data_IF_924439883895
#
_entry.id   IF_924439883895
#
_cell.length_a   1.000
_cell.length_b   1.000
_cell.length_c   1.000
_cell.angle_alpha   90.00
_cell.angle_beta   90.00
_cell.angle_gamma   90.00
#
_symmetry.space_group_name_H-M   'P 1'
#
loop_
_entity.id
_entity.type
_entity.pdbx_description
1 polymer ?
#
# COMPACT_ATOMS: atom_id res chain seq x y z
N UNK A 1 2.07 13.59 -10.92
CA UNK A 1 2.48 14.12 -9.74
C UNK A 1 3.47 13.05 -8.57
N UNK A 2 3.65 14.41 -7.14
CA UNK A 2 5.17 13.40 -6.36
C UNK A 2 4.09 12.88 -5.77
N UNK A 3 4.52 11.78 -5.13
CA UNK A 3 4.02 10.63 -3.83
C UNK A 3 3.16 11.43 -2.66
N UNK A 4 4.28 12.76 -2.26
CA UNK A 4 3.34 14.25 -1.43
C UNK A 4 2.11 14.39 -2.12
N UNK A 5 2.07 14.87 -3.19
CA UNK A 5 0.79 15.32 -4.10
C UNK A 5 -0.40 14.54 -4.10
N UNK A 6 -0.33 12.85 -4.11
CA UNK A 6 -1.09 12.04 -4.43
C UNK A 6 -1.08 11.88 -2.61
N UNK A 7 -0.59 11.93 -1.60
CA UNK A 7 -0.91 11.69 -0.16
C UNK A 7 -2.00 12.66 -0.09
N UNK A 8 -1.54 14.01 -0.32
CA UNK A 8 -2.31 15.44 -0.07
C UNK A 8 -3.79 14.90 -0.45
N UNK A 9 -3.73 14.53 -1.75
CA UNK A 9 -5.17 14.28 -2.89
C UNK A 9 -5.74 12.86 -1.88
N UNK A 10 -5.23 12.01 -1.40
CA UNK A 10 -5.79 10.79 -0.57
C UNK A 10 -6.35 11.29 0.95
N UNK A 11 -5.66 12.65 1.43
CA UNK A 11 -6.63 12.89 2.87
C UNK A 11 -7.58 14.08 2.65
N UNK A 12 -7.35 14.76 1.26
CA UNK A 12 -8.42 15.16 1.04
C UNK A 12 -9.83 14.38 0.77
N UNK A 13 -9.50 13.51 0.07
CA UNK A 13 -10.75 12.34 -0.05
C UNK A 13 -11.32 11.94 1.27
N UNK A 14 -10.23 11.68 2.30
CA UNK A 14 -10.84 11.57 3.91
C UNK A 14 -11.66 12.83 4.55
N UNK A 15 -11.28 13.79 4.08
CA UNK A 15 -11.63 14.92 5.09
C UNK A 15 -12.97 15.22 4.63
N UNK A 16 -13.60 14.54 3.40
CA UNK A 16 -15.27 15.00 3.21
C UNK A 16 -16.18 13.81 4.24
N UNK A 17 -15.34 12.88 4.75
CA UNK A 17 -16.21 12.19 5.86
C UNK A 17 -16.56 12.93 7.20
N UNK A 18 -17.23 13.13 7.54
CA UNK A 18 -17.21 13.66 9.35
C UNK A 18 -17.01 12.69 10.44
N UNK A 19 -17.44 11.28 10.32
CA UNK A 19 -17.00 10.33 11.20
C UNK A 19 -15.91 9.22 10.50
N UNK A 20 -15.65 8.35 11.31
CA UNK A 20 -15.02 7.14 11.29
C UNK A 20 -15.58 6.18 10.39
N UNK A 21 -16.75 6.35 11.06
CA UNK A 21 -17.53 4.83 10.01
C UNK A 21 -17.58 4.82 8.36
N UNK A 22 -17.70 6.36 7.91
CA UNK A 22 -17.47 7.11 6.55
C UNK A 22 -16.34 6.70 5.69
N UNK A 23 -14.93 7.12 6.44
CA UNK A 23 -13.40 6.90 6.42
C UNK A 23 -13.20 4.92 6.39
N UNK A 24 -14.14 4.19 7.17
CA UNK A 24 -14.09 2.92 6.91
C UNK A 24 -14.65 2.45 6.43
N UNK A 25 -15.89 2.36 5.52
CA UNK A 25 -16.53 2.20 4.43
C UNK A 25 -16.02 2.52 3.17
N UNK A 26 -15.03 3.75 3.57
CA UNK A 26 -14.20 4.50 1.94
C UNK A 26 -13.35 3.26 1.97
N UNK A 27 -12.62 3.31 2.81
CA UNK A 27 -11.10 2.46 3.06
C UNK A 27 -12.11 0.81 2.29
N UNK A 28 -13.03 0.74 2.53
CA UNK A 28 -13.36 -0.86 2.12
C UNK A 28 -13.92 -0.89 0.29
N UNK A 29 -14.20 0.54 0.05
CA UNK A 29 -14.86 0.73 -1.56
C UNK A 29 -13.27 0.29 -1.96
N UNK A 30 -12.14 1.18 -1.61
CA UNK A 30 -11.12 0.96 -1.82
C UNK A 30 -10.47 0.09 -2.32
N UNK A 31 -10.88 -1.07 -1.43
CA UNK A 31 -10.26 -2.43 -1.34
C UNK A 31 -10.94 -3.24 -2.81
N UNK A 32 -12.60 -2.93 -2.75
CA UNK A 32 -13.49 -3.26 -3.81
C UNK A 32 -13.07 -3.18 -5.36
N UNK A 33 -12.37 -1.66 -5.37
CA UNK A 33 -12.35 -1.13 -6.36
C UNK A 33 -10.78 -1.85 -6.72
N UNK A 34 -10.06 -2.17 -6.04
CA UNK A 34 -8.55 -2.87 -6.51
C UNK A 34 -8.59 -3.73 -7.44
N UNK A 35 -7.75 -3.94 -8.45
CA UNK A 35 -7.71 -4.70 -9.67
C UNK A 35 -7.51 -6.03 -9.34
N UNK A 36 -8.37 -7.43 -9.80
CA UNK A 36 -7.86 -8.67 -9.04
C UNK A 36 -6.17 -9.18 -9.56
N UNK A 37 -5.55 -9.58 -8.75
CA UNK A 37 -4.08 -9.88 -8.75
C UNK A 37 -4.13 -11.20 -9.68
N UNK A 38 -3.26 -11.44 -10.40
CA UNK A 38 -3.70 -12.55 -10.94
C UNK A 38 -3.20 -13.64 -10.34
N UNK A 39 -4.00 -15.07 -10.25
CA UNK A 39 -3.55 -16.44 -9.88
C UNK A 39 -2.14 -16.59 -9.82
N UNK A 40 -2.01 -16.41 -11.01
CA UNK A 40 -0.06 -17.03 -10.91
C UNK A 40 0.99 -15.95 -9.71
N UNK A 41 0.34 -14.97 -9.49
CA UNK A 41 1.23 -14.13 -7.80
C UNK A 41 0.53 -14.39 -7.12
N UNK A 42 -0.18 -15.21 -6.89
CA UNK A 42 -0.91 -15.74 -5.39
C UNK A 42 0.25 -16.69 -5.17
N UNK A 43 1.40 -16.58 -4.99
CA UNK A 43 2.00 -17.93 -4.14
C UNK A 43 2.84 -17.44 -3.21
N UNK A 44 3.28 -18.58 -2.30
CA UNK A 44 3.71 -18.03 -0.97
C UNK A 44 4.79 -17.01 -0.86
N UNK A 45 5.62 -16.77 -1.83
CA UNK A 45 6.79 -15.61 -2.18
C UNK A 45 6.21 -14.45 -1.77
N UNK A 46 5.03 -14.14 -2.20
CA UNK A 46 4.12 -12.78 -2.36
C UNK A 46 3.48 -12.43 -1.10
N UNK A 47 3.73 -13.67 -0.33
CA UNK A 47 3.03 -13.08 1.04
C UNK A 47 3.50 -12.52 1.51
N UNK A 48 3.26 -11.41 2.10
CA UNK A 48 3.82 -10.33 3.27
C UNK A 48 3.40 -11.14 4.69
N UNK A 49 4.36 -11.63 5.13
CA UNK A 49 4.89 -12.13 6.73
C UNK A 49 4.46 -10.72 7.55
N UNK A 50 3.73 -10.91 8.99
CA UNK A 50 3.20 -10.03 10.12
C UNK A 50 2.22 -9.57 9.73
N UNK A 51 1.20 -9.85 8.71
CA UNK A 51 0.08 -9.56 8.36
C UNK A 51 -0.91 -11.06 9.34
N UNK A 52 -1.77 -10.36 9.69
CA UNK A 52 -2.57 -11.67 10.58
C UNK A 52 -3.71 -11.97 8.91
N UNK A 53 -4.13 -11.34 8.19
CA UNK A 53 -4.56 -11.88 7.20
C UNK A 53 -3.71 -11.82 6.11
N UNK A 54 -4.17 -12.96 5.60
CA UNK A 54 -2.84 -13.10 3.78
C UNK A 54 -2.85 -11.73 2.89
N UNK A 55 -1.67 -11.49 2.78
CA UNK A 55 -1.62 -10.34 1.60
C UNK A 55 -0.24 -11.20 0.70
N UNK A 56 -1.11 -10.87 -0.32
CA UNK A 56 0.00 -10.94 -1.60
C UNK A 56 0.38 -9.44 -2.19
N UNK A 57 1.37 -10.05 -2.75
CA UNK A 57 1.91 -8.18 -2.95
C UNK A 57 3.52 -8.55 -4.07
N UNK A 58 3.04 -8.76 -5.05
CA UNK A 58 3.77 -8.50 -6.64
C UNK A 58 4.66 -7.38 -6.88
N UNK A 59 6.00 -6.80 -6.99
CA UNK A 59 6.37 -6.12 -7.51
C UNK A 59 6.94 -6.19 -8.56
N UNK A 60 7.01 -5.42 -9.65
CA UNK A 60 7.97 -5.28 -10.96
C UNK A 60 8.23 -4.00 -11.48
N UNK A 61 9.07 -3.69 -12.27
CA UNK A 61 10.03 -2.72 -12.85
C UNK A 61 8.85 -2.57 -14.00
N UNK A 62 8.24 -1.39 -14.69
CA UNK A 62 8.45 -0.62 -15.51
C UNK A 62 9.03 0.47 -16.12
N UNK A 63 10.01 0.27 -17.20
CA UNK A 63 10.98 1.48 -17.23
C UNK A 63 11.91 1.41 -16.27
N UNK A 64 12.03 2.75 -15.31
CA UNK A 64 12.47 3.01 -14.36
C UNK A 64 11.24 3.20 -13.28
N UNK A 65 10.23 2.73 -13.03
CA UNK A 65 9.17 3.06 -12.17
C UNK A 65 8.56 1.54 -11.52
N UNK A 66 9.24 1.48 -10.09
CA UNK A 66 8.25 0.43 -9.41
C UNK A 66 6.76 0.24 -9.46
N UNK A 67 6.09 -1.05 -10.12
CA UNK A 67 4.64 -1.20 -10.00
C UNK A 67 4.37 -2.33 -9.08
N UNK A 68 3.59 -2.04 -7.84
CA UNK A 68 2.87 -2.90 -7.42
C UNK A 68 1.54 -3.40 -7.64
N UNK A 69 1.15 -4.47 -7.38
CA UNK A 69 0.17 -5.42 -7.75
C UNK A 69 -0.22 -6.07 -6.11
N UNK A 70 -1.56 -5.95 -5.83
CA UNK A 70 -1.88 -6.62 -4.65
C UNK A 70 -3.03 -7.31 -4.63
N UNK A 71 -3.53 -8.23 -3.35
CA UNK A 71 -4.68 -8.73 -3.08
C UNK A 71 -4.70 -9.13 -1.36
N UNK A 72 -5.72 -9.78 -0.65
CA UNK A 72 -6.00 -9.83 0.32
C UNK A 72 -7.33 -10.75 0.42
N UNK A 73 -7.68 -11.84 1.22
CA UNK A 73 -8.39 -12.62 1.93
C UNK A 73 -9.25 -11.51 2.68
N UNK A 74 -8.87 -10.76 3.48
CA UNK A 74 -9.78 -9.70 4.38
C UNK A 74 -10.31 -8.55 3.70
N UNK A 75 -11.13 -8.35 3.26
CA UNK A 75 -12.00 -6.42 2.44
C UNK A 75 -10.95 -5.36 2.92
N UNK A 76 -10.85 -5.37 4.32
CA UNK A 76 -10.51 -4.26 5.20
C UNK A 76 -8.80 -3.65 4.84
N UNK A 77 -8.14 -5.30 4.87
CA UNK A 77 -6.65 -5.26 4.45
C UNK A 77 -6.71 -4.88 2.87
N UNK A 78 -7.29 -5.07 2.23
CA UNK A 78 -7.77 -4.91 0.69
C UNK A 78 -7.81 -3.94 0.60
N UNK A 79 -8.54 -2.42 1.39
CA UNK A 79 -8.72 -1.29 1.34
C UNK A 79 -7.26 -0.77 1.44
N UNK A 80 -6.65 -1.00 2.70
CA UNK A 80 -5.38 -0.75 3.22
C UNK A 80 -4.68 -0.79 2.52
N UNK A 81 -4.06 -1.95 1.74
CA UNK A 81 -3.06 -2.12 0.78
C UNK A 81 -2.99 -1.37 -0.68
N UNK A 82 -4.84 -0.88 -0.71
CA UNK A 82 -4.86 -0.24 -2.26
C UNK A 82 -5.02 1.01 -1.78
N UNK A 83 -4.51 1.69 -0.73
CA UNK A 83 -4.09 2.90 -0.45
C UNK A 83 -2.60 3.20 -0.59
N UNK A 84 -1.87 2.06 -0.04
CA UNK A 84 -0.29 1.98 -0.29
C UNK A 84 -0.04 2.27 -1.51
N UNK A 85 -0.76 1.00 -2.47
CA UNK A 85 -0.78 0.98 -3.52
C UNK A 85 -0.86 2.12 -4.51
N UNK A 86 -1.80 3.18 -4.51
CA UNK A 86 -1.92 4.13 -4.22
C UNK A 86 -1.08 5.55 -4.42
N UNK A 87 -0.52 5.70 -3.67
CA UNK A 87 0.87 6.83 -2.81
C UNK A 87 2.12 6.39 -3.69
N UNK A 88 2.01 4.64 -3.39
CA UNK A 88 3.83 4.27 -3.90
C UNK A 88 3.92 3.42 -5.33
N UNK A 89 2.86 2.98 -5.94
CA UNK A 89 2.90 2.60 -7.51
C UNK A 89 3.42 3.64 -8.53
N UNK A 90 4.09 3.22 -9.33
CA UNK A 90 4.57 4.23 -10.32
C UNK A 90 5.42 4.90 -9.87
N UNK A 91 6.16 5.08 -9.08
CA UNK A 91 7.38 5.45 -8.22
C UNK A 91 8.86 5.24 -8.32
N UNK A 92 9.90 5.46 -8.59
CA UNK A 92 11.06 5.20 -8.59
C UNK A 92 11.18 4.72 -7.37
N UNK A 93 12.62 3.19 -7.55
CA UNK A 93 13.08 2.79 -6.62
C UNK A 93 13.71 4.04 -5.12
N UNK A 94 14.24 4.58 -5.45
CA UNK A 94 14.64 5.80 -4.51
C UNK A 94 13.36 7.17 -3.79
N UNK A 95 12.66 7.55 -4.79
CA UNK A 95 11.14 8.12 -4.37
C UNK A 95 10.78 7.11 -3.04
N UNK A 96 10.24 6.31 -3.15
CA UNK A 96 9.50 5.04 -2.70
C UNK A 96 10.54 4.96 -1.59
N UNK A 97 12.05 4.51 -1.32
CA UNK A 97 12.86 4.45 -0.20
C UNK A 97 12.71 6.08 0.60
N UNK A 98 12.48 7.16 -0.23
CA UNK A 98 12.29 8.36 0.40
C UNK A 98 11.31 8.96 1.18
N UNK A 99 10.60 8.25 0.73
CA UNK A 99 9.13 8.83 1.03
C UNK A 99 8.83 8.72 2.63
N UNK A 100 8.12 9.68 3.00
CA UNK A 100 7.11 9.42 4.09
C UNK A 100 5.70 9.30 4.10
N UNK A 101 5.36 8.66 4.50
CA UNK A 101 3.74 8.39 4.71
C UNK A 101 2.89 8.91 5.74
N UNK A 102 3.13 10.16 5.61
CA UNK A 102 2.56 10.92 6.57
C UNK A 102 0.61 10.59 6.50
N UNK A 103 0.08 10.28 5.42
CA UNK A 103 -0.99 10.45 5.43
C UNK A 103 -1.84 9.00 6.32
N UNK A 104 -1.24 8.49 6.51
CA UNK A 104 -1.65 6.35 7.00
C UNK A 104 -2.01 7.66 8.12
N UNK A 105 -1.48 8.82 9.43
CA UNK A 105 -2.02 9.05 10.58
C UNK A 105 -2.73 9.98 9.98
N UNK A 106 -2.78 10.76 9.81
CA UNK A 106 -3.52 12.45 9.03
C UNK A 106 -5.00 11.74 8.58
N UNK A 107 -5.43 10.50 7.84
CA UNK A 107 -6.46 10.18 7.43
C UNK A 107 -6.84 9.08 8.57
N UNK A 108 -6.27 8.93 9.98
CA UNK A 108 -6.33 8.62 11.69
C UNK A 108 -6.68 6.65 11.22
N UNK A 109 -6.09 6.02 10.54
CA UNK A 109 -5.55 4.66 10.62
C UNK A 109 -5.22 4.44 12.09
N UNK A 110 -4.33 4.95 12.33
CA UNK A 110 -3.17 4.54 13.69
C UNK A 110 -4.06 5.19 15.20
N UNK A 111 -5.19 5.78 14.68
CA UNK A 111 -5.73 5.89 16.17
C UNK A 111 -7.15 4.74 15.96
N UNK A 112 -7.52 4.69 14.96
CA UNK A 112 -8.82 3.42 14.92
C UNK A 112 -8.67 1.77 14.13
N UNK A 113 -7.83 1.96 13.82
CA UNK A 113 -7.33 0.65 13.92
C UNK A 113 -7.41 -0.28 14.93
N UNK A 114 -7.53 -1.37 15.08
CA UNK A 114 -6.99 -2.83 15.77
C UNK A 114 -5.72 -2.74 15.44
N UNK A 115 -4.69 -2.85 16.98
CA UNK A 115 -3.31 -3.17 17.04
C UNK A 115 -2.86 -4.23 15.91
N UNK A 116 -3.57 -5.42 15.81
CA UNK A 116 -3.18 -6.42 14.58
C UNK A 116 -3.14 -5.81 13.17
N UNK A 117 -4.63 -5.09 13.16
CA UNK A 117 -4.05 -4.27 11.36
C UNK A 117 -2.97 -3.08 11.57
N UNK A 118 -3.13 -2.53 12.66
CA UNK A 118 -1.85 -1.46 12.28
C UNK A 118 -0.26 -1.96 12.33
N UNK A 119 -0.09 -3.15 13.07
CA UNK A 119 1.45 -4.48 12.43
C UNK A 119 1.22 -4.50 10.87
N UNK A 120 0.04 -4.68 10.62
CA UNK A 120 0.14 -5.18 9.18
C UNK A 120 0.12 -4.29 8.66
N UNK A 121 -0.56 -3.14 8.24
CA UNK A 121 -0.12 -1.90 7.49
C UNK A 121 1.21 -1.72 7.77
N UNK A 122 2.22 -1.42 8.94
CA UNK A 122 3.59 -1.33 9.15
C UNK A 122 4.33 -2.58 8.08
N UNK A 123 3.89 -3.44 8.64
CA UNK A 123 4.38 -4.75 7.59
C UNK A 123 4.33 -4.86 6.31
N UNK A 124 3.28 -4.24 5.66
CA UNK A 124 3.05 -3.73 4.27
C UNK A 124 3.98 -2.80 4.03
N UNK A 125 4.04 -1.33 4.13
CA UNK A 125 4.55 -0.75 4.14
C UNK A 125 6.72 -1.17 4.48
N UNK A 126 6.93 -1.80 4.98
CA UNK A 126 8.40 -2.25 4.95
C UNK A 126 8.43 -3.14 3.73
N UNK A 127 7.84 -4.05 3.67
CA UNK A 127 7.90 -5.17 2.44
C UNK A 127 7.91 -4.33 0.96
N UNK A 128 7.00 -3.26 0.76
CA UNK A 128 7.30 -2.11 -0.18
C UNK A 128 8.30 -1.65 0.01
N UNK A 129 8.76 -1.03 0.75
CA UNK A 129 10.27 -0.37 0.64
C UNK A 129 11.29 -1.66 0.47
N UNK A 130 11.31 -2.49 1.47
CA UNK A 130 12.27 -3.92 0.77
C UNK A 130 12.42 -4.41 -0.69
N UNK A 131 11.45 -4.43 -1.33
CA UNK A 131 11.21 -4.26 -2.67
C UNK A 131 12.11 -3.20 -3.46
N UNK A 132 11.72 -1.70 -3.34
CA UNK A 132 12.50 -0.79 -3.44
C UNK A 132 13.98 -0.86 -3.34
N UNK A 133 14.53 -1.23 -2.18
CA UNK A 133 15.62 -1.39 -2.23
C UNK A 133 16.11 -2.61 -2.89
N UNK A 134 15.63 -3.67 -3.37
CA UNK A 134 16.08 -4.66 -4.12
C UNK A 134 16.35 -4.63 -6.07
N UNK A 135 15.52 -3.62 -5.98
CA UNK A 135 15.11 -2.98 -7.58
C UNK A 135 16.27 -1.99 -7.67
N UNK A 136 16.78 -0.92 -6.69
CA UNK A 136 17.30 -0.49 -6.70
C UNK A 136 18.79 -0.87 -7.03
N UNK A 137 19.46 -2.37 -5.79
CA UNK A 137 20.67 -2.40 -6.48
C UNK A 137 20.44 -3.26 -7.52
N UNK A 138 19.21 -4.01 -8.35
CA UNK A 138 19.18 -4.78 -9.47
C UNK A 138 19.36 -3.72 -10.86
N UNK A 139 19.13 -1.97 -11.21
CA UNK A 139 19.10 -0.84 -11.57
C UNK A 139 21.02 -0.84 -11.84
N UNK A 140 21.90 -0.29 -10.71
CA UNK A 140 22.52 -0.03 -10.27
C UNK A 140 23.85 -0.84 -11.21
N UNK A 141 23.41 -2.03 -10.58
CA UNK A 141 24.46 -3.37 -11.15
C UNK A 141 24.47 -3.49 -13.01
N UNK A 142 23.72 -2.50 -13.50
CA UNK A 142 23.13 -3.20 -14.97
C UNK A 142 23.98 -1.90 -15.92
#
# INVERSE_FOLDING_TARGET
MTINEIQDELIEEFELFDDWEGKYEYIIDLGKKLPKLADAYKTEENIIKGCQSVVWLHAFMNGHKLMFEADSEAIIVKGLVSMLLKVLSGHTPEEILGADLYFINKVGLSSHLAQTRSNGLASMVKQMKTYAVAFQSLEENK
#
